data_IF_901258098417
#
_entry.id   IF_901258098417
#
_cell.length_a   1.000
_cell.length_b   1.000
_cell.length_c   1.000
_cell.angle_alpha   90.00
_cell.angle_beta   90.00
_cell.angle_gamma   90.00
#
_symmetry.space_group_name_H-M   'P 1'
#
loop_
_entity.id
_entity.type
_entity.pdbx_description
1 polymer ?
#
# COMPACT_ATOMS: atom_id res chain seq x y z
N UNK A 1 27.09 -6.11 1.36
CA UNK A 1 27.89 -6.40 2.75
C UNK A 1 29.50 -6.41 2.35
N UNK A 2 30.08 -5.74 1.31
CA UNK A 2 31.48 -5.07 1.23
C UNK A 2 31.51 -3.98 1.91
N UNK A 3 30.49 -3.25 1.54
CA UNK A 3 30.73 -1.95 1.95
C UNK A 3 29.59 -1.00 2.77
N UNK A 4 30.13 -0.68 3.90
CA UNK A 4 28.93 -0.09 4.79
C UNK A 4 28.86 1.28 4.11
N UNK A 5 27.39 1.98 3.49
CA UNK A 5 27.14 2.89 3.24
C UNK A 5 25.98 4.00 3.86
N UNK A 6 26.09 4.54 5.18
CA UNK A 6 25.21 4.32 6.20
C UNK A 6 24.70 6.04 5.63
N UNK A 7 24.10 6.07 4.02
CA UNK A 7 23.22 7.27 4.07
C UNK A 7 21.35 6.99 4.16
N UNK A 8 20.82 8.27 4.67
CA UNK A 8 19.26 7.80 4.24
C UNK A 8 18.98 9.16 3.26
N UNK A 9 18.63 9.03 2.29
CA UNK A 9 17.62 10.04 1.42
C UNK A 9 16.53 10.16 1.68
N UNK A 10 16.11 10.99 1.98
CA UNK A 10 14.87 11.09 2.71
C UNK A 10 14.17 12.56 2.00
N UNK A 11 12.86 11.83 1.58
CA UNK A 11 12.25 13.23 1.19
C UNK A 11 10.70 12.77 0.89
N UNK A 12 9.90 13.37 0.35
CA UNK A 12 8.82 13.39 -0.53
C UNK A 12 8.32 12.77 -1.55
N UNK A 13 7.15 11.67 -1.84
CA UNK A 13 7.01 11.47 -2.65
C UNK A 13 5.38 11.05 -3.06
N UNK A 14 5.05 10.58 -4.19
CA UNK A 14 3.64 10.47 -4.53
C UNK A 14 2.64 11.79 -4.93
N UNK A 15 1.29 11.96 -4.45
CA UNK A 15 0.79 13.54 -5.33
C UNK A 15 0.81 14.08 -4.04
N UNK A 16 1.06 15.41 -4.14
CA UNK A 16 0.57 16.69 -2.97
C UNK A 16 -0.71 17.45 -3.27
N UNK A 17 -0.62 18.63 -3.45
CA UNK A 17 -1.56 19.21 -3.20
C UNK A 17 -1.90 19.95 -4.37
N UNK A 18 -2.04 19.91 -5.68
CA UNK A 18 -2.38 21.25 -7.34
C UNK A 18 -1.15 21.21 -7.43
N UNK A 19 0.00 20.09 -7.33
CA UNK A 19 1.09 20.66 -7.62
C UNK A 19 1.70 19.93 -9.20
N UNK A 20 0.69 19.42 -9.77
CA UNK A 20 1.08 18.92 -10.98
C UNK A 20 1.62 17.57 -11.66
N UNK A 21 1.97 17.51 -12.84
CA UNK A 21 2.94 15.87 -12.95
C UNK A 21 4.62 16.49 -12.39
N UNK A 22 5.00 17.90 -12.22
CA UNK A 22 6.08 17.62 -11.71
C UNK A 22 6.77 17.51 -10.18
N UNK A 23 5.43 17.70 -9.41
CA UNK A 23 6.05 17.30 -7.91
C UNK A 23 5.06 16.31 -7.45
N UNK A 24 4.27 15.36 -8.10
CA UNK A 24 3.58 14.33 -7.82
C UNK A 24 3.90 12.95 -8.42
N UNK A 25 5.28 12.70 -8.11
CA UNK A 25 6.32 11.86 -8.83
C UNK A 25 5.85 10.66 -7.64
N UNK A 26 5.69 9.37 -7.89
CA UNK A 26 5.60 8.01 -7.42
C UNK A 26 7.08 7.35 -7.81
N UNK A 27 8.17 7.73 -7.25
CA UNK A 27 9.51 7.24 -7.49
C UNK A 27 9.85 6.14 -6.67
N UNK A 28 8.87 5.68 -5.93
CA UNK A 28 9.23 4.02 -5.22
C UNK A 28 9.87 2.84 -6.20
N UNK A 29 9.13 2.52 -6.94
CA UNK A 29 9.72 1.33 -8.15
C UNK A 29 10.88 1.92 -8.31
N UNK A 30 11.44 3.18 -9.12
CA UNK A 30 12.67 3.60 -9.64
C UNK A 30 13.85 3.12 -8.53
N UNK A 31 13.24 3.63 -6.86
CA UNK A 31 14.70 3.23 -6.27
C UNK A 31 14.26 1.85 -5.45
N UNK A 32 13.53 0.93 -5.63
CA UNK A 32 13.51 -0.26 -5.35
C UNK A 32 14.14 -1.47 -6.55
N UNK A 33 13.96 -0.71 -7.58
CA UNK A 33 14.30 -1.30 -8.41
C UNK A 33 16.05 -1.75 -8.82
N UNK A 34 16.66 -0.91 -7.88
CA UNK A 34 18.20 -0.81 -7.64
C UNK A 34 18.74 -1.77 -6.50
N UNK A 35 19.49 -3.24 -6.85
CA UNK A 35 19.76 -3.82 -5.81
C UNK A 35 20.65 -3.35 -4.90
N UNK A 36 20.57 -2.96 -3.31
CA UNK A 36 21.42 -2.61 -2.65
C UNK A 36 20.83 -1.51 -2.04
N UNK A 37 19.80 -0.79 -2.51
CA UNK A 37 19.16 0.23 -2.26
C UNK A 37 17.76 -0.29 -0.88
N UNK A 38 18.11 0.15 0.17
CA UNK A 38 16.45 -0.05 0.28
C UNK A 38 15.67 1.76 0.77
N UNK A 39 14.22 0.27 0.43
CA UNK A 39 13.11 1.89 0.32
C UNK A 39 12.44 1.25 1.37
N UNK A 40 11.84 2.91 2.06
CA UNK A 40 10.91 2.61 3.76
C UNK A 40 9.78 4.00 2.89
N UNK A 41 8.63 3.94 2.86
CA UNK A 41 7.35 4.07 3.27
C UNK A 41 6.19 4.15 4.38
N UNK A 42 6.69 5.18 4.97
CA UNK A 42 5.91 5.57 6.70
C UNK A 42 4.27 5.57 6.33
N UNK A 43 3.32 4.78 6.96
CA UNK A 43 2.02 5.40 6.79
C UNK A 43 1.15 5.95 8.40
N UNK A 44 1.94 6.23 9.00
CA UNK A 44 2.06 6.27 10.26
C UNK A 44 3.22 7.63 11.09
N UNK A 45 2.58 8.11 12.12
CA UNK A 45 3.50 9.03 12.65
C UNK A 45 4.38 7.79 13.50
N UNK A 46 4.22 7.10 14.29
CA UNK A 46 4.94 6.09 14.68
C UNK A 46 5.85 5.22 13.83
N UNK A 47 5.36 4.66 12.78
CA UNK A 47 6.33 3.93 11.44
C UNK A 47 7.11 5.17 11.18
N UNK A 48 6.84 6.74 11.17
CA UNK A 48 7.46 7.47 10.59
C UNK A 48 8.86 7.81 12.04
N UNK A 49 8.49 7.64 12.80
CA UNK A 49 9.81 7.68 13.81
C UNK A 49 10.37 6.56 13.97
N UNK A 50 9.41 5.24 14.15
CA UNK A 50 10.53 4.48 14.31
C UNK A 50 11.37 3.70 12.95
N UNK A 51 10.75 3.71 12.15
CA UNK A 51 11.69 3.27 10.52
C UNK A 51 12.59 4.49 10.11
N UNK A 52 12.11 5.92 10.36
CA UNK A 52 13.41 6.42 9.88
C UNK A 52 14.56 6.05 11.04
N UNK A 53 14.79 6.20 12.31
CA UNK A 53 15.62 5.90 13.24
C UNK A 53 16.65 4.41 12.95
N UNK A 54 15.70 3.66 12.38
CA UNK A 54 16.39 2.33 11.90
C UNK A 54 16.88 2.14 10.66
N UNK A 55 16.31 2.76 9.77
CA UNK A 55 17.55 3.70 8.42
C UNK A 55 18.72 4.12 8.96
N UNK A 56 18.18 5.44 9.73
CA UNK A 56 19.60 5.80 10.71
C UNK A 56 20.48 5.04 11.26
N UNK A 57 20.42 3.81 11.62
CA UNK A 57 21.05 2.92 12.31
C UNK A 57 21.48 1.79 10.99
N UNK A 58 21.28 1.96 10.29
CA UNK A 58 21.20 0.84 8.74
C UNK A 58 22.82 0.91 8.24
N UNK A 59 23.49 -0.16 8.08
CA UNK A 59 24.85 0.05 7.42
C UNK A 59 24.86 0.81 5.95
N UNK A 60 23.41 0.03 5.31
CA UNK A 60 23.36 -0.21 3.92
C UNK A 60 22.28 1.49 3.61
N UNK A 61 22.65 2.44 1.91
CA UNK A 61 21.63 3.14 1.82
C UNK A 61 20.33 2.91 1.76
N UNK A 62 19.32 3.88 2.37
CA UNK A 62 18.11 4.13 2.44
C UNK A 62 17.55 4.67 2.10
N UNK A 63 16.57 4.80 0.98
CA UNK A 63 15.48 6.06 0.41
C UNK A 63 14.41 5.71 1.05
N UNK A 64 14.03 6.75 1.56
CA UNK A 64 12.84 7.11 2.85
C UNK A 64 12.10 7.68 2.41
N UNK A 65 11.14 7.89 2.00
CA UNK A 65 9.76 8.23 0.92
C UNK A 65 8.51 8.77 1.89
N UNK A 66 8.34 9.96 2.06
CA UNK A 66 7.57 10.02 2.93
C UNK A 66 6.17 10.76 1.85
N UNK A 67 4.85 10.95 2.42
CA UNK A 67 3.98 11.74 1.67
C UNK A 67 3.60 12.67 2.31
N UNK A 68 3.66 13.52 1.06
CA UNK A 68 3.29 14.85 2.21
C UNK A 68 1.83 15.73 2.25
N UNK A 69 1.00 14.52 1.56
CA UNK A 69 -0.61 14.86 1.65
C UNK A 69 -0.62 14.45 4.00
N UNK A 70 0.08 13.43 3.90
CA UNK A 70 0.02 13.18 5.27
C UNK A 70 0.76 13.74 6.31
N UNK A 71 1.81 14.96 6.29
CA UNK A 71 2.42 15.54 7.48
C UNK A 71 1.42 16.18 8.75
N UNK A 72 0.34 16.51 8.25
CA UNK A 72 -0.75 16.94 9.40
C UNK A 72 -1.07 15.83 9.87
N UNK A 73 -1.13 14.95 9.95
CA UNK A 73 -1.83 13.49 10.23
C UNK A 73 -1.14 12.91 11.79
N UNK A 74 -2.07 13.13 13.18
CA UNK A 74 -1.65 13.28 14.26
C UNK A 74 -2.16 11.19 14.60
N UNK A 75 -1.00 10.93 15.89
CA UNK A 75 -1.74 9.55 15.82
C UNK A 75 -0.37 9.28 17.30
N UNK A 76 -0.71 7.92 18.08
CA UNK A 76 0.03 8.31 18.65
C UNK A 76 1.29 7.49 18.41
N UNK A 77 2.99 8.33 19.14
CA UNK A 77 4.10 7.75 19.00
C UNK A 77 4.78 7.47 20.41
N UNK A 78 5.28 6.04 20.58
CA UNK A 78 6.24 5.82 21.65
C UNK A 78 7.07 6.69 22.10
N UNK A 79 6.93 7.33 23.59
CA UNK A 79 7.97 8.49 24.14
C UNK A 79 9.13 7.56 24.18
N UNK A 80 9.63 6.50 24.30
CA UNK A 80 10.83 5.53 24.23
C UNK A 80 12.13 6.15 23.23
N UNK A 81 13.00 6.89 23.74
CA UNK A 81 14.04 7.73 22.64
C UNK A 81 14.82 6.30 22.05
N UNK A 82 14.62 5.44 22.26
CA UNK A 82 14.98 4.20 21.52
C UNK A 82 14.06 3.18 20.44
N UNK A 83 12.89 3.63 20.72
CA UNK A 83 11.90 3.21 19.79
C UNK A 83 12.59 3.18 18.13
N UNK A 84 12.27 1.85 17.97
CA UNK A 84 12.71 1.65 16.57
C UNK A 84 11.92 0.48 16.23
N UNK A 85 11.69 0.56 14.64
CA UNK A 85 10.91 -0.40 13.86
C UNK A 85 11.54 -1.11 12.80
N UNK A 86 11.72 -2.31 12.95
CA UNK A 86 12.48 -3.37 12.34
C UNK A 86 12.46 -2.98 10.28
N UNK A 87 13.65 -2.75 9.67
CA UNK A 87 13.54 -2.62 8.23
C UNK A 87 12.89 -4.14 7.61
N UNK A 88 11.79 -3.89 6.55
CA UNK A 88 11.76 -5.54 6.19
C UNK A 88 10.05 -5.84 7.04
N UNK A 89 9.69 -5.64 8.08
CA UNK A 89 8.53 -6.19 8.52
C UNK A 89 7.26 -5.32 8.17
N UNK A 90 6.50 -6.09 7.82
CA UNK A 90 5.19 -5.57 7.44
C UNK A 90 4.16 -5.26 8.98
N UNK A 91 2.89 -4.58 8.81
CA UNK A 91 2.66 -4.39 9.94
C UNK A 91 0.87 -4.91 9.21
N UNK A 92 0.24 -5.66 9.94
CA UNK A 92 -1.09 -5.75 9.91
C UNK A 92 -1.79 -4.47 10.75
N UNK A 93 -2.29 -4.11 9.89
CA UNK A 93 -3.11 -2.50 10.76
C UNK A 93 -4.59 -3.15 10.24
N UNK A 94 -5.07 -4.07 10.45
CA UNK A 94 -6.53 -4.23 10.68
C UNK A 94 -6.65 -6.24 10.24
N UNK A 95 -6.62 -6.50 11.34
CA UNK A 95 -7.11 -8.28 11.30
C UNK A 95 -8.80 -8.13 10.51
N UNK A 96 -8.62 -9.46 9.55
CA UNK A 96 -9.65 -9.73 8.65
C UNK A 96 -9.65 -11.60 8.40
N UNK A 97 -10.58 -11.67 7.52
CA UNK A 97 -10.68 -12.94 6.93
C UNK A 97 -10.89 -13.21 5.94
N UNK A 98 -11.84 -12.34 4.81
CA UNK A 98 -12.30 -12.68 3.84
C UNK A 98 -11.60 -11.88 2.54
N UNK A 99 -11.21 -10.99 2.40
CA UNK A 99 -10.37 -10.54 1.89
C UNK A 99 -8.53 -9.67 2.32
N UNK A 100 -7.85 -10.26 1.81
CA UNK A 100 -6.49 -8.95 1.94
C UNK A 100 -6.74 -8.00 1.35
N UNK A 101 -6.27 -6.44 2.06
CA UNK A 101 -5.84 -5.23 1.36
C UNK A 101 -4.28 -4.89 1.46
N UNK A 102 -3.54 -4.83 0.65
CA UNK A 102 -2.01 -4.83 0.98
C UNK A 102 -2.12 -3.08 0.09
N UNK A 103 -1.82 -2.08 1.40
CA UNK A 103 -1.58 -0.76 0.72
C UNK A 103 -0.70 -0.38 1.64
N UNK A 104 0.03 0.55 0.65
CA UNK A 104 1.41 1.71 1.58
C UNK A 104 1.30 2.72 1.76
N UNK A 105 1.29 3.76 2.37
CA UNK A 105 1.80 5.66 2.59
C UNK A 105 0.31 6.01 2.47
N UNK A 106 -0.03 6.80 1.78
CA UNK A 106 -1.47 7.67 1.57
C UNK A 106 -2.31 5.95 1.48
N UNK A 107 -2.64 5.16 0.59
CA UNK A 107 -2.91 4.32 0.40
C UNK A 107 -3.46 3.74 1.49
N UNK A 108 -3.02 3.83 3.27
CA UNK A 108 -3.28 3.03 3.96
C UNK A 108 -4.54 3.56 5.00
N UNK A 109 -4.69 4.37 5.17
CA UNK A 109 -5.79 5.20 5.57
C UNK A 109 -7.10 4.98 4.75
N UNK A 110 -6.84 4.75 3.18
CA UNK A 110 -7.92 4.92 2.14
C UNK A 110 -8.21 3.61 2.11
N UNK A 111 -7.45 2.17 2.63
CA UNK A 111 -7.73 0.99 2.59
C UNK A 111 -8.50 0.88 3.92
N UNK A 112 -8.08 1.24 4.99
CA UNK A 112 -8.90 1.38 6.26
C UNK A 112 -10.19 1.61 6.34
N UNK A 113 -10.31 2.37 5.65
CA UNK A 113 -11.56 3.45 5.44
C UNK A 113 -13.00 2.53 4.49
N UNK A 114 -11.97 2.18 3.19
CA UNK A 114 -12.77 1.23 2.53
C UNK A 114 -12.87 -0.36 3.62
N UNK A 115 -12.34 -0.66 4.28
CA UNK A 115 -12.28 -2.35 5.13
C UNK A 115 -13.88 -1.74 6.01
N UNK A 116 -13.21 -0.59 6.92
CA UNK A 116 -14.51 -0.22 7.71
C UNK A 116 -16.32 -0.08 6.44
N UNK A 117 -16.00 -0.05 5.70
CA UNK A 117 -17.42 0.03 5.05
C UNK A 117 -17.55 -1.29 4.37
N UNK A 118 -16.77 -2.11 4.00
CA UNK A 118 -16.95 -3.34 3.59
C UNK A 118 -17.56 -4.36 4.99
N UNK A 119 -17.06 -4.16 6.29
CA UNK A 119 -17.38 -4.85 7.77
C UNK A 119 -18.63 -4.22 7.73
N UNK A 120 -19.03 -3.50 6.97
CA UNK A 120 -20.77 -3.12 7.23
C UNK A 120 -21.98 -3.96 6.40
N UNK A 121 -20.79 -4.40 5.52
CA UNK A 121 -21.38 -4.97 3.98
C UNK A 121 -20.97 -6.55 4.41
N UNK A 122 -20.79 -7.02 5.63
CA UNK A 122 -20.40 -8.40 5.95
C UNK A 122 -19.16 -9.10 5.19
N UNK A 123 -18.30 -7.94 5.28
CA UNK A 123 -16.80 -8.57 4.83
C UNK A 123 -15.78 -8.24 5.73
N UNK A 124 -15.07 -9.40 5.97
CA UNK A 124 -14.37 -8.77 6.88
C UNK A 124 -13.09 -8.81 6.20
N UNK A 125 -12.24 -7.35 6.19
CA UNK A 125 -10.49 -7.10 5.42
C UNK A 125 -9.68 -6.98 6.67
N UNK A 126 -8.62 -7.81 6.11
CA UNK A 126 -7.33 -7.52 6.43
C UNK A 126 -6.59 -6.37 5.61
N UNK A 127 -5.87 -5.52 6.40
CA UNK A 127 -5.29 -4.80 5.99
C UNK A 127 -3.84 -4.55 6.21
N UNK A 128 -2.85 -4.99 5.49
CA UNK A 128 -1.76 -4.81 5.50
C UNK A 128 -0.70 -3.82 4.83
N UNK A 129 0.39 -2.81 5.46
CA UNK A 129 0.97 -1.97 5.16
C UNK A 129 2.76 -2.18 5.44
N UNK A 130 2.91 -3.21 4.06
CA UNK A 130 4.34 -3.06 3.89
C UNK A 130 5.61 -2.48 4.81
N UNK A 131 5.11 -1.07 4.92
CA UNK A 131 6.08 -0.04 5.35
C UNK A 131 7.44 0.03 4.89
N UNK A 132 7.78 -1.03 4.13
CA UNK A 132 9.10 -1.37 3.65
C UNK A 132 8.36 -1.79 2.18
N UNK A 133 9.59 -1.60 1.15
CA UNK A 133 9.21 -1.76 -0.40
C UNK A 133 10.29 -2.83 -0.81
N UNK A 134 11.52 -2.30 0.17
CA UNK A 134 13.14 -3.43 0.13
C UNK A 134 13.58 -3.19 1.28
N UNK A 135 13.68 -4.29 1.52
CA UNK A 135 13.31 -5.98 1.64
C UNK A 135 11.61 -5.65 1.63
N UNK A 136 10.62 -6.58 1.08
CA UNK A 136 9.42 -6.72 1.19
C UNK A 136 9.45 -8.11 2.09
N UNK A 137 8.45 -7.35 2.74
CA UNK A 137 7.75 -8.59 3.71
C UNK A 137 6.96 -9.61 3.17
N UNK A 138 7.14 -10.38 2.44
CA UNK A 138 6.27 -11.58 1.15
C UNK A 138 6.13 -12.37 2.85
N UNK A 139 6.61 -12.98 3.53
CA UNK A 139 5.87 -13.94 4.57
C UNK A 139 4.79 -13.20 5.16
N UNK A 140 4.43 -12.08 5.68
CA UNK A 140 3.88 -11.63 6.22
C UNK A 140 1.88 -11.88 5.03
N UNK A 141 2.56 -11.06 3.34
CA UNK A 141 1.38 -10.98 2.97
C UNK A 141 1.07 -12.25 2.18
N UNK A 142 1.71 -13.18 2.34
CA UNK A 142 1.58 -14.89 1.81
C UNK A 142 0.46 -15.68 2.98
N UNK A 143 0.81 -14.87 3.95
CA UNK A 143 0.45 -16.16 5.42
C UNK A 143 -1.32 -15.32 5.20
N UNK A 144 -1.38 -13.90 4.88
CA UNK A 144 -2.40 -13.43 4.81
C UNK A 144 -3.27 -13.51 3.18
N UNK A 145 -2.51 -13.86 2.33
CA UNK A 145 -3.13 -14.51 1.42
C UNK A 145 -3.95 -15.90 1.57
N UNK A 146 -3.39 -16.57 2.37
CA UNK A 146 -3.92 -17.96 2.64
C UNK A 146 -4.57 -18.12 3.45
N UNK A 147 -5.06 -17.10 4.45
CA UNK A 147 -5.96 -17.08 5.19
C UNK A 147 -6.97 -16.79 4.46
N UNK A 148 -6.97 -15.46 3.44
CA UNK A 148 -8.43 -14.63 2.89
C UNK A 148 -8.78 -15.58 1.70
N UNK A 149 -7.64 -15.97 0.96
CA UNK A 149 -7.85 -15.95 -0.36
C UNK A 149 -7.98 -15.06 -1.73
N UNK A 150 -8.04 -14.05 -1.23
CA UNK A 150 -8.89 -13.05 -2.28
C UNK A 150 -7.83 -11.43 -1.87
N UNK A 151 -7.34 -11.07 -2.57
CA UNK A 151 -6.10 -10.14 -2.93
C UNK A 151 -6.59 -8.55 -3.40
N UNK A 152 -7.13 -7.98 -2.80
CA UNK A 152 -6.87 -6.00 -3.52
C UNK A 152 -5.51 -5.20 -2.98
N UNK A 153 -4.53 -5.28 -4.27
CA UNK A 153 -3.35 -4.46 -3.80
C UNK A 153 -3.87 -2.90 -4.47
N UNK A 154 -4.09 -1.92 -3.28
CA UNK A 154 -4.23 -0.40 -3.04
C UNK A 154 -2.62 0.67 -3.49
N UNK A 155 -2.77 1.41 -4.41
CA UNK A 155 -1.14 1.66 -4.83
C UNK A 155 -1.44 2.98 -5.19
N UNK A 156 -0.56 4.19 -4.96
CA UNK A 156 -0.87 5.70 -5.51
C UNK A 156 -0.25 5.79 -7.22
N UNK A 157 0.91 4.86 -7.32
CA UNK A 157 1.62 5.20 -8.51
C UNK A 157 1.16 4.53 -9.80
N UNK A 158 0.85 4.63 -11.13
CA UNK A 158 0.96 4.29 -12.46
C UNK A 158 1.00 2.61 -12.48
N UNK A 159 -0.05 2.52 -13.07
CA UNK A 159 -0.53 0.52 -13.31
C UNK A 159 1.34 -0.03 -13.60
N UNK A 160 1.62 0.35 -14.66
CA UNK A 160 3.15 -0.02 -15.16
C UNK A 160 3.96 0.33 -14.47
N UNK A 161 5.03 -1.27 -14.08
CA UNK A 161 5.89 -1.48 -13.34
C UNK A 161 5.97 -0.94 -12.18
N UNK A 162 4.83 -0.83 -11.13
CA UNK A 162 4.78 -0.45 -10.00
C UNK A 162 5.18 -1.43 -9.16
N UNK A 163 5.03 -1.05 -7.99
CA UNK A 163 5.23 -2.14 -6.94
C UNK A 163 4.22 -3.30 -6.67
N UNK A 164 2.89 -2.87 -6.99
CA UNK A 164 1.94 -3.18 -6.86
C UNK A 164 1.97 -4.37 -7.93
N UNK A 165 2.79 -4.34 -8.98
CA UNK A 165 2.88 -5.27 -9.85
C UNK A 165 3.67 -6.72 -9.38
N UNK A 166 4.63 -6.26 -8.70
CA UNK A 166 5.75 -7.08 -8.41
C UNK A 166 4.98 -7.80 -6.81
N UNK A 167 4.28 -7.44 -6.30
CA UNK A 167 3.66 -7.75 -5.13
C UNK A 167 2.38 -8.75 -5.58
N UNK A 168 2.08 -8.48 -6.47
CA UNK A 168 1.12 -9.71 -7.30
C UNK A 168 1.69 -10.85 -7.84
N UNK A 169 2.78 -10.53 -8.49
CA UNK A 169 3.77 -11.39 -9.34
C UNK A 169 4.00 -12.77 -7.58
N UNK A 170 4.86 -12.17 -6.88
CA UNK A 170 4.99 -12.72 -5.68
C UNK A 170 3.83 -13.34 -5.15
N UNK A 171 2.33 -12.92 -5.14
CA UNK A 171 1.40 -13.63 -4.47
C UNK A 171 1.16 -15.06 -5.71
N UNK A 172 1.57 -14.43 -6.72
CA UNK A 172 0.86 -15.56 -7.10
C UNK A 172 2.06 -17.27 -7.60
N UNK A 173 3.33 -16.43 -7.61
CA UNK A 173 4.35 -17.61 -6.75
C UNK A 173 4.59 -18.09 -5.79
N UNK A 174 3.99 -18.11 -4.57
CA UNK A 174 3.75 -18.20 -3.28
C UNK A 174 2.90 -18.77 -2.82
N UNK A 175 1.44 -18.57 -3.77
CA UNK A 175 0.07 -18.30 -2.90
C UNK A 175 -0.97 -18.78 -4.18
N UNK A 176 -0.90 -19.34 -4.60
CA UNK A 176 -1.33 -19.28 -6.12
C UNK A 176 -2.92 -20.09 -5.89
N UNK A 177 -1.93 -21.36 -5.39
CA UNK A 177 -3.28 -22.56 -5.02
C UNK A 177 -4.04 -22.24 -4.06
N UNK A 178 -3.88 -21.28 -3.31
CA UNK A 178 -4.97 -20.65 -2.29
C UNK A 178 -5.71 -19.82 -3.04
N UNK A 179 -5.75 -19.01 -4.43
CA UNK A 179 -6.55 -18.03 -4.48
C UNK A 179 -7.82 -18.78 -5.14
N UNK A 180 -8.89 -17.77 -4.51
CA UNK A 180 -9.97 -18.13 -5.51
C UNK A 180 -10.44 -17.21 -6.44
N UNK A 181 -9.62 -16.00 -6.59
CA UNK A 181 -9.72 -15.05 -7.64
C UNK A 181 -8.68 -14.28 -8.16
N UNK A 182 -8.52 -13.98 -9.54
CA UNK A 182 -7.16 -13.16 -9.80
C UNK A 182 -7.06 -11.84 -8.64
N UNK A 183 -5.65 -11.83 -8.61
CA UNK A 183 -5.44 -10.63 -7.87
C UNK A 183 -5.70 -9.66 -8.27
N UNK A 184 -6.42 -8.44 -7.80
CA UNK A 184 -7.26 -7.15 -7.99
C UNK A 184 -6.45 -6.29 -8.00
N UNK A 185 -5.49 -4.84 -8.31
CA UNK A 185 -5.10 -3.75 -8.10
C UNK A 185 -6.05 -2.41 -8.46
N UNK A 186 -5.52 -1.46 -7.53
CA UNK A 186 -6.27 -0.24 -7.52
C UNK A 186 -4.92 0.66 -7.86
N UNK A 187 -4.81 1.41 -8.81
CA UNK A 187 -3.43 2.29 -9.21
C UNK A 187 -3.66 3.65 -9.30
N UNK A 188 -3.24 4.59 -9.58
CA UNK A 188 -3.10 6.20 -9.95
C UNK A 188 -3.61 5.59 -11.78
N UNK A 189 -4.13 6.33 -12.11
CA UNK A 189 -4.74 6.43 -13.65
C UNK A 189 -3.09 6.90 -14.11
N UNK A 190 -3.35 6.22 -15.69
CA UNK A 190 -2.34 6.40 -16.27
C UNK A 190 -2.21 7.22 -17.24
N UNK A 191 -2.21 8.43 -16.28
CA UNK A 191 -1.56 10.07 -16.89
C UNK A 191 -0.39 10.47 -15.68
N UNK A 192 0.12 11.76 -16.74
CA UNK A 192 0.73 12.87 -15.95
C UNK A 192 -0.20 13.21 -14.92
N UNK A 193 0.13 13.99 -13.82
CA UNK A 193 -0.94 14.19 -12.41
C UNK A 193 -1.09 15.35 -12.97
N UNK A 194 -2.58 15.77 -13.13
CA UNK A 194 -3.04 16.73 -13.36
C UNK A 194 -2.74 18.10 -12.53
N UNK A 195 -3.10 19.14 -12.80
CA UNK A 195 -2.96 20.42 -12.20
C UNK A 195 -4.24 20.31 -11.54
N UNK A 196 -5.40 20.44 -11.93
CA UNK A 196 -6.76 20.74 -11.48
C UNK A 196 -7.28 19.93 -10.63
N UNK A 197 -7.72 20.45 -9.50
CA UNK A 197 -7.96 19.64 -8.45
C UNK A 197 -9.44 18.46 -8.70
N UNK A 198 -10.16 18.61 -9.61
CA UNK A 198 -11.24 17.40 -10.07
C UNK A 198 -10.62 16.56 -11.07
N UNK A 199 -9.52 17.29 -11.89
CA UNK A 199 -8.79 15.95 -12.25
C UNK A 199 -7.56 15.40 -11.70
N UNK A 200 -7.02 15.66 -10.51
CA UNK A 200 -5.97 15.11 -9.60
C UNK A 200 -6.98 14.62 -9.17
N UNK A 201 -8.28 14.34 -8.38
CA UNK A 201 -8.90 13.49 -7.48
C UNK A 201 -9.05 12.82 -8.53
N UNK A 202 -9.90 12.54 -9.59
CA UNK A 202 -10.03 11.05 -10.73
C UNK A 202 -8.60 10.56 -11.30
N UNK A 203 -7.50 11.25 -10.88
CA UNK A 203 -6.02 10.52 -11.36
C UNK A 203 -5.52 9.68 -9.99
N UNK A 204 -6.56 9.96 -8.99
CA UNK A 204 -6.11 9.76 -7.48
C UNK A 204 -6.86 8.02 -7.57
N UNK A 205 -6.68 6.93 -6.69
CA UNK A 205 -7.05 6.03 -5.95
C UNK A 205 -8.27 6.96 -5.24
N UNK A 206 -9.34 5.80 -4.73
CA UNK A 206 -10.27 6.40 -3.40
C UNK A 206 -10.66 5.11 -3.04
N UNK A 207 -11.89 5.32 -1.90
CA UNK A 207 -12.01 4.01 -1.49
C UNK A 207 -13.10 3.58 -2.14
N UNK A 208 -14.04 4.30 -3.30
CA UNK A 208 -15.17 3.29 -4.14
C UNK A 208 -14.37 2.78 -5.27
N UNK A 209 -13.11 2.96 -5.85
CA UNK A 209 -12.41 1.87 -6.37
C UNK A 209 -11.66 0.92 -5.57
N UNK A 210 -11.26 0.91 -4.32
CA UNK A 210 -11.34 -0.11 -3.20
C UNK A 210 -12.19 -1.43 -3.01
N UNK A 211 -13.57 -0.21 -2.65
CA UNK A 211 -14.71 -1.31 -2.60
C UNK A 211 -14.95 -2.18 -3.57
N UNK A 212 -14.91 -1.33 -5.05
CA UNK A 212 -15.57 -2.31 -6.13
C UNK A 212 -14.58 -3.32 -6.93
N UNK A 213 -13.17 -3.33 -6.33
CA UNK A 213 -12.39 -4.13 -6.67
C UNK A 213 -13.01 -5.42 -5.31
N UNK A 214 -12.83 -4.61 -3.97
CA UNK A 214 -13.08 -6.24 -3.25
C UNK A 214 -14.75 -6.93 -3.76
N UNK A 215 -15.33 -6.41 -4.11
CA UNK A 215 -16.70 -6.54 -4.63
C UNK A 215 -16.62 -7.36 -5.80
N UNK A 216 -15.54 -6.83 -6.64
CA UNK A 216 -15.25 -8.22 -7.95
C UNK A 216 -14.65 -9.54 -7.41
N UNK A 217 -14.43 -9.51 -6.47
CA UNK A 217 -13.23 -10.79 -5.76
C UNK A 217 -14.64 -11.61 -5.11
N UNK A 218 -15.58 -11.14 -4.65
CA UNK A 218 -16.81 -11.82 -3.62
C UNK A 218 -18.01 -11.98 -4.96
N UNK A 219 -17.78 -13.57 -5.09
CA UNK A 219 -18.88 -14.00 -6.24
C UNK A 219 -20.35 -13.97 -6.27
N UNK A 220 -20.69 -13.46 -4.16
CA UNK A 220 -22.00 -13.48 -4.18
C UNK A 220 -22.26 -12.60 -2.92
N UNK A 221 -22.36 -10.92 -3.38
CA UNK A 221 -23.10 -10.13 -2.63
C UNK A 221 -24.33 -9.92 -3.09
N UNK A 222 -25.39 -10.32 -2.49
CA UNK A 222 -26.42 -9.21 -2.54
C UNK A 222 -26.43 -8.07 -2.66
N UNK A 223 -27.33 -6.91 -3.01
CA UNK A 223 -27.54 -5.99 -2.39
C UNK A 223 -28.08 -6.35 -0.93
N UNK A 224 -28.67 -5.07 -0.72
CA UNK A 224 -29.33 -4.58 0.70
C UNK A 224 -31.10 -5.61 0.41
N UNK A 225 -31.42 -5.73 -0.55
CA UNK A 225 -33.06 -6.18 -1.23
C UNK A 225 -32.90 -7.13 -1.79
N UNK A 226 -31.25 -8.41 -1.32
CA UNK A 226 -31.58 -9.98 -1.80
C UNK A 226 -30.92 -9.88 -3.49
N UNK A 227 -30.74 -8.74 -4.08
CA UNK A 227 -30.12 -9.33 -5.85
C UNK A 227 -28.94 -9.55 -6.03
N UNK A 228 -28.91 -10.28 -6.51
CA UNK A 228 -27.03 -10.83 -6.71
C UNK A 228 -26.58 -9.65 -7.74
N UNK A 229 -25.88 -8.64 -7.74
CA UNK A 229 -25.88 -7.62 -8.81
C UNK A 229 -24.62 -7.90 -9.19
N UNK A 230 -24.62 -8.42 -11.00
CA UNK A 230 -23.47 -9.17 -11.49
C UNK A 230 -23.17 -7.03 -12.10
N UNK A 231 -21.54 -7.06 -11.91
CA UNK A 231 -21.39 -6.03 -12.61
C UNK A 231 -21.40 -6.41 -14.30
N UNK A 232 -21.45 -5.95 -15.29
CA UNK A 232 -21.22 -6.05 -16.22
C UNK A 232 -19.92 -5.69 -16.95
N UNK A 233 -19.30 -6.19 -17.53
CA UNK A 233 -17.60 -5.84 -17.84
C UNK A 233 -18.63 -4.51 -18.94
N UNK A 234 -17.72 -3.60 -18.65
CA UNK A 234 -17.82 -2.16 -19.76
C UNK A 234 -15.90 -2.65 -20.34
#
# INVERSE_FOLDING_TARGET
GQFNIPIVFRGPGGSAFQVSSQHSQALESWYAYFPGLKVVMPSAPADAKGLLKSSIRDDDPVVFIEQERMYGNKGEVPDDPDFTIPLGVADVKREGTDVTIVARSLMVPVALKAAETLEQQGVSCEVIDPRTIRPLDIDTIVESVKKTNRVVIAEEPHPICSVGATISTVITEHAFDYLDAPVKRVSGADVPMPYAKNLEKLALPDVARILRRAHELGGRHADPAGNVVRYARL
#
